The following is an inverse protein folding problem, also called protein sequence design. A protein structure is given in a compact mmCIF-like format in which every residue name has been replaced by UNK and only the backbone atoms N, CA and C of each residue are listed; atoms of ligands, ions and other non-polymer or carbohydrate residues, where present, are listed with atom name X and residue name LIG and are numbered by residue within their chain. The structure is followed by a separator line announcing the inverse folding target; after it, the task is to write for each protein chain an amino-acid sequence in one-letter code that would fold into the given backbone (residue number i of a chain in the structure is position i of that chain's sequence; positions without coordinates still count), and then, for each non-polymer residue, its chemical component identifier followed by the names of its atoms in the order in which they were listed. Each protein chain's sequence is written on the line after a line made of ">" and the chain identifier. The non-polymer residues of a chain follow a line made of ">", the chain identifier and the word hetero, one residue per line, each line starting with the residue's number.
data_IF_881388234935
#
_entry.id   IF_881388234935
#
_cell.length_a   1.000
_cell.length_b   1.000
_cell.length_c   1.000
_cell.angle_alpha   90.00
_cell.angle_beta   90.00
_cell.angle_gamma   90.00
#
_symmetry.space_group_name_H-M   'P 1'
#
loop_
_entity.id
_entity.type
_entity.pdbx_description
1 polymer ?
#
# COMPACT_ATOMS: atom_id res chain seq x y z
N UNK A 1 -13.84 28.87 9.49
CA UNK A 1 -13.07 28.07 8.55
C UNK A 1 -11.54 27.80 9.23
N UNK A 2 -11.86 26.08 9.89
CA UNK A 2 -10.82 25.31 10.63
C UNK A 2 -10.41 24.14 9.53
N UNK A 3 -9.49 24.32 8.84
CA UNK A 3 -9.17 22.97 8.09
C UNK A 3 -9.58 21.57 8.89
N UNK A 4 -10.25 20.76 8.53
CA UNK A 4 -10.74 19.67 8.80
C UNK A 4 -9.80 18.38 8.30
N UNK A 5 -9.06 18.10 9.36
CA UNK A 5 -8.45 17.00 8.38
C UNK A 5 -9.12 15.38 7.94
N UNK A 6 -8.33 15.31 6.31
CA UNK A 6 -8.64 14.52 5.89
C UNK A 6 -8.24 13.31 6.14
N UNK A 7 -7.01 12.92 6.76
CA UNK A 7 -6.18 11.57 6.90
C UNK A 7 -7.30 11.07 7.75
N UNK A 8 -7.67 11.14 8.17
CA UNK A 8 -8.53 10.29 9.23
C UNK A 8 -9.83 8.65 8.96
N UNK A 9 -9.68 9.23 7.38
CA UNK A 9 -11.24 8.59 7.34
C UNK A 9 -11.13 6.76 7.05
N UNK A 10 -10.03 6.48 6.76
CA UNK A 10 -9.97 5.28 6.14
C UNK A 10 -9.75 4.54 7.66
N UNK A 11 -8.70 4.53 8.68
CA UNK A 11 -8.70 3.82 9.79
C UNK A 11 -9.95 4.15 10.96
N UNK A 12 -10.46 5.54 10.57
CA UNK A 12 -12.20 5.46 11.22
C UNK A 12 -13.33 4.80 10.99
N UNK A 13 -12.95 4.40 9.31
CA UNK A 13 -13.94 3.05 9.08
C UNK A 13 -13.66 1.73 9.59
N UNK A 14 -12.14 1.27 9.31
CA UNK A 14 -11.95 0.26 10.24
C UNK A 14 -12.11 -0.48 11.61
N UNK A 15 -11.93 0.51 12.00
CA UNK A 15 -12.40 0.54 13.67
C UNK A 15 -13.57 0.48 14.21
N UNK A 16 -14.70 1.57 13.15
CA UNK A 16 -16.26 1.02 12.86
C UNK A 16 -16.57 -0.04 12.57
N UNK A 17 -15.86 -1.08 12.02
CA UNK A 17 -17.07 -2.18 11.13
C UNK A 17 -16.82 -3.07 12.32
N UNK A 18 -14.66 -2.89 12.62
CA UNK A 18 -14.43 -3.92 13.12
C UNK A 18 -14.47 -4.27 14.75
N UNK A 19 -15.38 -3.36 15.56
CA UNK A 19 -16.11 -2.88 16.86
C UNK A 19 -17.46 -3.64 16.06
N UNK A 20 -18.18 -3.30 15.62
CA UNK A 20 -19.60 -3.44 15.10
C UNK A 20 -19.50 -4.89 14.81
N UNK A 21 -18.96 -5.34 14.30
CA UNK A 21 -18.50 -7.21 13.75
C UNK A 21 -18.10 -7.76 15.10
N UNK A 22 -17.60 -7.21 16.38
CA UNK A 22 -17.15 -7.82 17.28
C UNK A 22 -18.30 -7.64 18.61
N UNK A 23 -19.59 -6.62 18.30
CA UNK A 23 -20.39 -6.67 19.10
C UNK A 23 -21.15 -7.95 18.68
N UNK A 24 -21.30 -8.06 17.87
CA UNK A 24 -22.24 -9.38 17.81
C UNK A 24 -21.85 -10.51 18.04
N UNK A 25 -20.76 -10.54 18.37
CA UNK A 25 -20.16 -11.65 18.95
C UNK A 25 -19.57 -11.89 20.28
N UNK A 26 -19.91 -10.52 21.19
CA UNK A 26 -19.32 -10.28 22.58
C UNK A 26 -17.71 -10.41 22.40
N UNK A 27 -17.29 -10.04 21.22
CA UNK A 27 -15.93 -9.95 21.37
C UNK A 27 -14.97 -8.39 21.51
N UNK A 28 -15.57 -7.39 22.00
CA UNK A 28 -15.57 -6.08 22.01
C UNK A 28 -13.96 -5.58 22.57
N UNK A 29 -13.32 -5.78 23.79
CA UNK A 29 -12.24 -6.23 24.20
C UNK A 29 -11.52 -6.79 23.57
N UNK A 30 -11.70 -7.83 22.71
CA UNK A 30 -10.31 -8.44 21.64
C UNK A 30 -10.51 -7.65 20.51
N UNK A 31 -11.30 -6.56 20.04
CA UNK A 31 -10.83 -6.26 18.91
C UNK A 31 -10.24 -4.97 19.57
N UNK A 32 -10.39 -4.32 20.41
CA UNK A 32 -10.12 -3.05 21.22
C UNK A 32 -8.64 -3.40 21.32
N UNK A 33 -8.35 -4.59 21.81
CA UNK A 33 -6.70 -4.56 21.89
C UNK A 33 -5.71 -5.13 20.43
N UNK A 34 -6.75 -5.03 19.69
CA UNK A 34 -5.76 -5.79 18.37
C UNK A 34 -6.02 -4.49 17.34
N UNK A 35 -7.19 -3.29 17.58
CA UNK A 35 -7.03 -1.73 17.17
C UNK A 35 -5.89 -1.38 17.24
N UNK A 36 -5.84 -1.37 18.89
CA UNK A 36 -4.36 -0.75 19.49
C UNK A 36 -3.51 -0.96 19.06
N UNK A 37 -2.68 -2.33 19.09
CA UNK A 37 -1.73 -2.99 18.02
C UNK A 37 -1.82 -2.37 16.53
N UNK A 38 -2.88 -2.05 16.24
CA UNK A 38 -2.58 -2.09 14.43
C UNK A 38 -2.02 -0.41 14.52
N UNK A 39 -3.07 0.51 15.56
CA UNK A 39 -2.84 1.85 15.78
C UNK A 39 -1.21 2.16 16.07
N UNK A 40 -0.11 1.46 17.16
CA UNK A 40 1.05 1.23 17.33
C UNK A 40 1.95 0.78 16.16
N UNK A 41 1.78 0.03 14.96
CA UNK A 41 2.24 -0.06 13.70
C UNK A 41 1.81 0.15 13.00
N UNK A 42 1.07 1.44 12.86
CA UNK A 42 0.82 2.34 11.98
C UNK A 42 1.63 3.69 12.23
N UNK A 43 1.68 4.00 13.53
CA UNK A 43 2.37 4.97 13.93
C UNK A 43 3.70 5.28 13.64
N UNK A 44 4.46 3.83 13.85
CA UNK A 44 5.84 3.54 13.47
C UNK A 44 5.94 3.21 12.30
N UNK A 45 4.74 2.54 11.24
CA UNK A 45 5.18 2.87 9.92
C UNK A 45 5.12 4.37 9.22
N UNK A 46 3.82 5.20 9.97
CA UNK A 46 4.16 6.41 9.33
C UNK A 46 5.75 7.21 10.06
N UNK A 47 6.17 7.59 11.12
CA UNK A 47 7.36 7.89 11.77
C UNK A 47 8.54 7.75 10.34
N UNK A 48 8.30 6.06 9.76
CA UNK A 48 9.23 5.67 9.23
C UNK A 48 9.06 6.43 7.71
N UNK A 49 7.67 6.39 7.06
CA UNK A 49 7.76 6.86 5.93
C UNK A 49 7.38 8.09 5.72
N UNK A 50 7.76 8.64 7.07
CA UNK A 50 7.72 10.72 6.33
C UNK A 50 9.02 11.06 5.71
N UNK A 51 8.64 11.56 4.96
CA UNK A 51 9.35 12.72 3.90
C UNK A 51 9.85 11.17 2.80
N UNK A 52 8.78 10.43 2.31
CA UNK A 52 9.27 9.50 1.69
C UNK A 52 8.13 9.52 0.65
N UNK A 53 8.48 9.02 -0.66
CA UNK A 53 7.74 9.01 -1.64
C UNK A 53 7.69 7.46 -2.35
N UNK A 54 6.20 7.35 -2.31
CA UNK A 54 5.60 6.36 -3.16
C UNK A 54 4.99 6.01 -4.55
N UNK A 55 5.21 5.17 -5.05
CA UNK A 55 4.26 4.90 -6.46
C UNK A 55 3.20 3.75 -6.34
N UNK A 56 2.15 3.63 -6.53
CA UNK A 56 1.29 2.78 -6.07
C UNK A 56 1.07 2.07 -7.22
N UNK A 57 0.85 0.58 -7.96
CA UNK A 57 0.69 0.28 -8.90
C UNK A 57 0.12 -1.21 -8.90
N UNK A 58 -0.32 -1.60 -9.71
CA UNK A 58 -1.64 -2.68 -9.93
C UNK A 58 -0.76 -3.49 -11.86
N UNK A 59 -0.46 -4.84 -11.36
CA UNK A 59 -0.49 -5.48 -12.81
C UNK A 59 -1.56 -6.29 -13.00
N UNK A 60 -1.98 -6.31 -14.11
CA UNK A 60 -3.41 -6.98 -14.93
C UNK A 60 -3.35 -6.80 -16.24
N UNK A 61 -3.47 -8.75 -16.44
CA UNK A 61 -2.65 -8.58 -17.98
C UNK A 61 -1.32 -8.45 -18.71
N UNK A 62 -0.45 -8.75 -17.73
CA UNK A 62 0.61 -8.35 -18.06
C UNK A 62 1.40 -6.97 -18.66
N UNK A 63 0.46 -6.12 -17.73
CA UNK A 63 0.54 -4.79 -17.50
C UNK A 63 0.75 -3.79 -16.75
N UNK A 64 1.19 -3.22 -16.46
CA UNK A 64 0.97 -2.43 -14.87
C UNK A 64 0.51 -1.11 -15.50
N UNK A 65 -0.37 -0.50 -13.90
CA UNK A 65 -0.79 0.56 -14.09
C UNK A 65 -0.69 1.06 -12.88
N UNK A 66 -0.65 2.31 -13.01
CA UNK A 66 0.14 3.42 -11.10
C UNK A 66 -1.71 3.63 -10.70
N UNK A 67 -1.54 3.87 -9.33
CA UNK A 67 -2.97 4.01 -8.70
C UNK A 67 -2.97 5.14 -7.72
N UNK A 68 -4.39 5.62 -7.87
CA UNK A 68 -4.12 6.81 -6.74
C UNK A 68 -4.56 6.82 -5.42
N UNK A 69 -4.84 7.54 -4.39
CA UNK A 69 -4.99 7.08 -2.88
C UNK A 69 -6.65 7.18 -3.08
N UNK A 70 -7.31 7.13 -4.20
CA UNK A 70 -8.45 6.92 -4.41
C UNK A 70 -8.71 5.66 -4.71
N UNK A 71 -8.13 4.40 -4.71
CA UNK A 71 -8.14 3.05 -5.51
C UNK A 71 -7.47 1.92 -4.36
N UNK A 72 -7.71 1.03 -4.83
CA UNK A 72 -6.45 -0.11 -3.82
C UNK A 72 -5.27 0.30 -3.28
N UNK A 73 -5.24 0.35 -2.90
CA UNK A 73 -3.92 0.77 -1.79
C UNK A 73 -3.80 2.15 -0.96
N UNK A 74 -5.35 2.70 -1.11
CA UNK A 74 -5.30 4.05 -0.24
C UNK A 74 -4.94 4.35 1.32
N UNK A 75 -4.84 3.15 1.88
CA UNK A 75 -4.44 2.91 2.54
C UNK A 75 -2.46 3.77 2.94
N UNK A 76 -2.01 3.51 2.11
CA UNK A 76 -0.18 3.78 1.94
C UNK A 76 -0.48 5.27 1.86
N UNK A 77 -1.25 5.86 1.42
CA UNK A 77 -1.07 7.20 0.95
C UNK A 77 -2.16 7.89 2.36
N UNK A 78 -2.94 7.83 2.75
CA UNK A 78 -4.45 7.86 3.19
C UNK A 78 -3.44 7.88 4.98
N UNK A 79 -3.00 6.43 5.50
CA UNK A 79 -3.16 6.50 7.03
C UNK A 79 -1.75 6.22 7.12
N UNK A 80 -1.46 5.46 6.20
CA UNK A 80 0.71 4.92 6.26
C UNK A 80 1.09 5.81 6.48
N UNK A 81 1.54 7.29 5.59
CA UNK A 81 1.88 8.38 5.64
C UNK A 81 2.76 8.41 4.62
N UNK A 82 2.80 7.65 3.30
CA UNK A 82 3.72 8.12 1.94
C UNK A 82 2.70 9.09 1.76
N UNK A 83 4.14 9.82 0.10
CA UNK A 83 3.72 10.59 -0.30
C UNK A 83 3.57 9.60 -1.46
N UNK A 84 2.45 9.37 -2.18
CA UNK A 84 2.04 8.86 -3.30
C UNK A 84 2.21 10.05 -4.88
N UNK A 85 3.16 9.86 -5.28
CA UNK A 85 3.24 10.74 -6.79
C UNK A 85 2.56 10.24 -7.57
N UNK A 86 1.92 9.06 -7.74
CA UNK A 86 1.18 9.00 -8.92
C UNK A 86 -0.48 9.14 -8.31
N UNK A 87 -0.91 10.34 -7.25
CA UNK A 87 -1.82 10.51 -6.52
C UNK A 87 -2.85 11.10 -7.94
N UNK A 88 -1.90 12.27 -8.00
CA UNK A 88 -2.36 13.25 -9.04
C UNK A 88 -1.30 13.15 -10.46
N UNK A 89 -1.69 12.62 -11.72
CA UNK A 89 -0.37 12.51 -12.95
C UNK A 89 -0.39 14.52 -13.15
N UNK A 90 0.34 14.54 -12.94
CA UNK A 90 0.79 16.08 -13.86
C UNK A 90 0.53 15.89 -15.70
N UNK A 91 -0.60 16.75 -16.08
CA UNK A 91 -0.87 16.35 -17.42
C UNK A 91 0.60 16.30 -18.21
N UNK A 92 1.51 16.95 -18.12
CA UNK A 92 2.76 16.49 -18.46
C UNK A 92 3.46 15.51 -19.05
N UNK A 93 3.09 14.00 -18.21
CA UNK A 93 3.20 12.77 -18.08
C UNK A 93 2.25 11.91 -18.30
N UNK A 94 0.63 12.91 -18.88
CA UNK A 94 0.03 12.00 -19.25
C UNK A 94 -0.17 10.67 -20.75
N UNK A 95 0.80 10.68 -21.26
CA UNK A 95 1.40 10.00 -22.05
C UNK A 95 2.40 8.94 -22.19
N UNK A 96 2.98 9.43 -20.84
CA UNK A 96 4.20 8.49 -20.25
C UNK A 96 3.15 7.24 -20.05
N UNK A 97 3.81 5.68 -19.99
CA UNK A 97 3.77 4.16 -20.04
C UNK A 97 3.85 4.16 -18.57
N UNK A 98 3.31 3.21 -18.11
CA UNK A 98 3.69 3.69 -16.02
C UNK A 98 4.82 3.37 -15.97
N UNK A 99 5.86 2.96 -17.07
CA UNK A 99 7.50 2.06 -16.36
C UNK A 99 7.64 3.53 -16.44
N UNK A 100 7.71 4.19 -17.69
CA UNK A 100 8.32 5.44 -17.78
C UNK A 100 7.84 6.33 -17.08
N UNK A 101 6.37 6.55 -16.50
CA UNK A 101 5.88 7.42 -15.41
C UNK A 101 6.92 7.30 -14.16
N UNK A 102 7.11 6.24 -13.70
CA UNK A 102 7.98 5.56 -12.37
C UNK A 102 9.18 6.15 -12.20
N UNK A 103 10.07 6.20 -13.36
CA UNK A 103 11.05 6.20 -13.90
C UNK A 103 11.60 7.84 -13.60
N UNK A 104 10.35 8.47 -14.72
CA UNK A 104 10.38 10.08 -14.63
C UNK A 104 10.00 10.77 -13.02
N UNK A 105 9.26 10.08 -12.34
CA UNK A 105 8.64 10.48 -11.06
C UNK A 105 9.86 10.29 -9.84
N UNK A 106 10.60 8.87 -10.12
CA UNK A 106 11.67 8.22 -9.33
C UNK A 106 11.28 8.49 -7.80
N UNK A 107 10.90 7.50 -7.37
CA UNK A 107 10.10 7.24 -5.55
C UNK A 107 11.18 6.50 -5.15
N UNK A 108 11.17 6.70 -3.93
CA UNK A 108 11.63 5.97 -2.47
C UNK A 108 11.53 4.34 -2.70
N UNK A 109 9.68 4.42 -3.15
CA UNK A 109 9.25 3.15 -2.85
C UNK A 109 8.53 2.81 -4.05
N UNK A 110 8.69 1.48 -4.98
CA UNK A 110 7.04 0.99 -5.62
C UNK A 110 6.36 -0.29 -4.84
N UNK A 111 5.00 0.23 -4.67
CA UNK A 111 4.41 -1.16 -3.85
C UNK A 111 3.41 -1.47 -5.54
N UNK A 112 3.36 -3.26 -5.50
CA UNK A 112 2.83 -3.12 -6.51
C UNK A 112 1.76 -4.31 -5.96
N UNK A 113 0.23 -4.34 -6.76
CA UNK A 113 -0.64 -5.38 -6.23
C UNK A 113 -1.05 -5.89 -7.51
N UNK A 114 -0.74 -7.29 -7.11
CA UNK A 114 -0.94 -8.12 -8.44
C UNK A 114 -2.79 -8.84 -8.54
N UNK A 115 -3.14 -8.31 -9.47
CA UNK A 115 -4.47 -8.45 -9.55
C UNK A 115 -5.22 -9.72 -10.32
N UNK A 116 -3.96 -10.41 -11.12
CA UNK A 116 -4.34 -11.34 -11.99
C UNK A 116 -4.09 -12.88 -10.65
N UNK A 117 -3.14 -12.71 -10.10
CA UNK A 117 -2.64 -13.42 -9.10
C UNK A 117 -3.50 -13.45 -8.08
N UNK A 118 -3.89 -12.61 -7.77
CA UNK A 118 -5.59 -12.53 -6.81
C UNK A 118 -6.77 -12.98 -6.84
N UNK A 119 -6.73 -12.43 -8.80
CA UNK A 119 -8.05 -13.61 -9.28
C UNK A 119 -7.55 -15.12 -9.94
N UNK A 120 -6.78 -15.35 -9.44
CA UNK A 120 -6.42 -16.30 -10.19
C UNK A 120 -6.59 -16.89 -11.54
N UNK A 121 -6.16 -15.96 -12.02
CA UNK A 121 -6.27 -15.66 -13.57
C UNK A 121 -5.46 -17.17 -14.09
N UNK A 122 -5.28 -17.94 -14.94
CA UNK A 122 -4.85 -19.23 -15.42
C UNK A 122 -3.65 -18.17 -16.48
N UNK A 123 -2.42 -18.60 -15.97
CA UNK A 123 -1.06 -17.97 -16.94
C UNK A 123 -0.82 -16.53 -16.52
N UNK A 124 -1.41 -16.14 -15.31
CA UNK A 124 -1.22 -14.82 -15.07
C UNK A 124 0.53 -14.58 -15.18
N UNK A 125 0.93 -13.47 -15.33
CA UNK A 125 2.44 -13.43 -15.02
C UNK A 125 3.34 -12.30 -13.94
N UNK A 126 3.65 -13.38 -13.61
CA UNK A 126 3.93 -12.62 -11.93
C UNK A 126 4.58 -11.40 -11.83
N UNK A 127 3.89 -10.24 -11.34
CA UNK A 127 4.41 -8.52 -10.88
C UNK A 127 5.66 -8.57 -10.83
N UNK A 128 6.55 -9.37 -10.50
CA UNK A 128 7.64 -9.76 -10.57
C UNK A 128 8.82 -9.53 -11.52
N UNK A 129 7.95 -9.75 -12.67
CA UNK A 129 8.47 -10.33 -14.00
C UNK A 129 8.21 -9.40 -14.50
N UNK A 130 6.75 -8.82 -14.50
CA UNK A 130 6.53 -7.79 -15.61
C UNK A 130 7.27 -6.72 -14.90
N UNK A 131 7.81 -6.00 -13.95
CA UNK A 131 8.79 -5.12 -13.05
C UNK A 131 10.23 -5.21 -13.54
N UNK A 132 10.76 -6.17 -13.73
CA UNK A 132 11.90 -7.14 -14.07
C UNK A 132 12.02 -6.27 -15.49
N UNK A 133 12.84 -4.87 -15.87
CA UNK A 133 13.44 -4.31 -17.06
C UNK A 133 13.94 -3.51 -16.69
N UNK A 134 14.46 -2.88 -17.87
CA UNK A 134 15.59 -1.71 -18.12
C UNK A 134 15.04 -0.56 -17.78
N UNK A 135 13.78 -0.05 -17.79
CA UNK A 135 13.30 1.66 -17.28
C UNK A 135 13.39 1.15 -15.73
N UNK A 136 12.45 0.27 -15.37
CA UNK A 136 12.31 -0.31 -14.00
C UNK A 136 13.84 0.15 -12.83
N UNK A 137 14.70 -0.88 -13.40
CA UNK A 137 16.34 -0.77 -13.01
C UNK A 137 16.99 0.35 -12.71
N UNK A 138 16.43 1.38 -13.33
CA UNK A 138 17.14 3.12 -13.41
C UNK A 138 16.55 3.60 -12.20
N UNK A 139 15.49 2.94 -11.53
CA UNK A 139 15.11 3.91 -10.52
C UNK A 139 15.85 3.62 -8.79
N UNK A 140 15.77 4.57 -8.31
CA UNK A 140 15.95 3.91 -6.83
C UNK A 140 15.54 3.59 -6.29
N UNK A 141 13.95 3.24 -6.24
CA UNK A 141 12.98 1.65 -5.88
C UNK A 141 13.88 0.57 -6.00
N UNK A 142 13.91 0.51 -7.37
CA UNK A 142 14.91 -0.91 -7.53
C UNK A 142 16.21 -0.95 -7.10
N UNK A 143 16.81 -0.19 -7.50
CA UNK A 143 18.38 0.26 -6.76
C UNK A 143 18.48 -0.48 -5.13
N UNK A 144 17.67 0.12 -4.55
CA UNK A 144 17.38 0.24 -3.06
C UNK A 144 16.70 -1.08 -2.95
N UNK A 145 16.45 -1.92 -3.36
CA UNK A 145 15.24 -3.21 -3.22
C UNK A 145 13.81 -3.02 -2.98
N UNK A 146 13.37 -1.33 -2.55
CA UNK A 146 12.50 -1.11 -2.16
C UNK A 146 11.29 -0.84 -3.08
N UNK A 147 11.05 -2.17 -4.02
CA UNK A 147 9.90 -2.61 -4.48
C UNK A 147 9.13 -3.61 -3.80
N UNK A 148 7.67 -3.14 -3.18
CA UNK A 148 7.12 -3.93 -2.16
C UNK A 148 6.06 -5.09 -2.83
N UNK A 149 6.06 -6.11 -3.57
CA UNK A 149 5.45 -6.73 -4.47
C UNK A 149 4.07 -7.63 -3.03
N UNK A 150 3.01 -6.82 -2.97
CA UNK A 150 2.25 -6.39 -1.84
C UNK A 150 1.25 -7.94 -2.08
N UNK A 151 0.89 -8.78 -0.78
CA UNK A 151 0.05 -9.81 -0.32
C UNK A 151 -1.40 -9.73 -1.25
N UNK A 152 -1.42 -10.53 -2.38
CA UNK A 152 -2.14 -9.81 -3.81
C UNK A 152 -3.70 -10.05 -3.35
N UNK A 153 -4.20 -11.03 -2.75
CA UNK A 153 -5.65 -11.41 -1.99
C UNK A 153 -5.78 -10.23 -1.67
N UNK A 154 -5.22 -10.06 -0.17
CA UNK A 154 -5.49 -9.14 0.74
C UNK A 154 -5.49 -7.80 0.28
N UNK A 155 -4.71 -7.47 -0.54
CA UNK A 155 -4.63 -5.73 -1.47
C UNK A 155 -5.27 -5.11 -2.17
N UNK A 156 -6.44 -6.70 -3.00
CA UNK A 156 -6.97 -6.82 -4.25
C UNK A 156 -8.52 -7.03 -3.84
N UNK A 157 -8.77 -7.74 -2.98
CA UNK A 157 -9.99 -8.38 -2.75
C UNK A 157 -10.02 -8.07 -1.37
N UNK A 158 -9.45 -8.07 -0.19
CA UNK A 158 -9.76 -7.81 1.17
C UNK A 158 -10.75 -6.30 1.48
N UNK A 159 -11.15 -5.98 2.45
CA UNK A 159 -12.32 -5.11 2.81
C UNK A 159 -12.18 -4.61 3.79
N UNK A 160 -11.31 -4.93 4.59
CA UNK A 160 -10.62 -4.31 5.98
C UNK A 160 -11.34 -4.89 6.94
N UNK A 161 -11.05 -6.38 6.66
CA UNK A 161 -10.85 -7.21 8.16
C UNK A 161 -9.60 -7.41 9.05
N UNK A 162 -9.82 -7.68 9.97
CA UNK A 162 -8.52 -7.96 11.27
C UNK A 162 -7.70 -8.93 10.63
N UNK A 163 -7.58 -9.57 9.69
CA UNK A 163 -6.74 -10.74 9.29
C UNK A 163 -5.90 -9.75 8.08
N UNK A 164 -6.65 -9.24 7.01
CA UNK A 164 -6.50 -8.36 5.90
C UNK A 164 -5.56 -7.32 6.66
N UNK A 165 -5.98 -6.82 7.10
CA UNK A 165 -5.21 -5.51 7.98
C UNK A 165 -3.82 -5.96 8.36
N UNK A 166 -3.31 -6.98 9.07
CA UNK A 166 -2.26 -7.48 9.99
C UNK A 166 -1.54 -7.91 8.84
N UNK A 167 -1.88 -8.40 7.75
CA UNK A 167 -1.33 -8.95 6.25
C UNK A 167 -0.79 -7.73 5.33
N UNK A 168 -1.46 -6.87 5.66
CA UNK A 168 -1.55 -5.28 4.75
C UNK A 168 -0.29 -4.46 5.63
N UNK A 169 -0.60 -4.50 6.87
CA UNK A 169 0.50 -3.41 7.70
C UNK A 169 2.10 -4.74 7.71
N UNK A 170 1.91 -5.89 7.67
CA UNK A 170 3.20 -6.85 7.46
C UNK A 170 3.96 -6.42 6.06
N UNK A 171 3.26 -6.93 4.82
CA UNK A 171 3.81 -6.51 3.80
C UNK A 171 4.35 -5.28 4.14
N UNK A 172 3.90 -3.66 4.10
CA UNK A 172 5.00 -2.58 4.33
C UNK A 172 6.15 -2.74 4.98
N UNK A 173 5.42 -3.00 6.17
CA UNK A 173 6.80 -3.26 7.90
C UNK A 173 8.22 -3.91 7.25
N UNK A 174 7.75 -5.53 6.19
CA UNK A 174 9.06 -6.27 5.72
C UNK A 174 9.44 -5.29 4.44
N UNK A 175 9.09 -4.40 4.06
CA UNK A 175 9.84 -3.36 2.89
C UNK A 175 10.46 -2.52 3.53
N UNK A 176 10.33 -1.70 4.52
CA UNK A 176 10.74 -0.59 5.53
C UNK A 176 11.97 -0.62 6.48
N UNK A 177 11.46 -2.12 7.17
CA UNK A 177 12.36 -2.51 8.05
C UNK A 177 12.66 -3.74 8.13
N UNK A 178 13.58 -3.77 6.93
CA UNK A 178 14.32 -5.14 6.47
C UNK A 178 15.75 -5.70 6.66
N UNK A 179 16.12 -4.33 8.07
CA UNK A 179 17.13 -4.83 8.90
C UNK A 179 16.66 -4.99 10.19
N UNK A 180 15.49 -5.53 10.32
CA UNK A 180 14.79 -5.33 11.31
C UNK A 180 13.72 -4.34 11.98
N UNK A 181 12.58 -4.55 12.81
CA UNK A 181 12.05 -3.41 13.09
C UNK A 181 12.85 -2.80 14.42
N UNK A 182 12.82 -1.15 14.44
CA UNK A 182 13.50 -0.93 14.98
C UNK A 182 12.57 -1.46 16.97
N UNK A 183 13.51 -1.61 17.74
CA UNK A 183 13.02 -2.14 18.89
C UNK A 183 13.02 -1.10 19.69
N UNK A 184 12.33 -0.03 20.73
CA UNK A 184 12.55 0.77 21.48
C UNK A 184 13.42 0.47 22.31
#
# INVERSE_FOLDING_TARGET
>A
MTNTDYDMEYMESFEFHAKRNAQVFGYEGKAEKQIAKYNDRISKIQEAAQGKTVVMGITMGGELKTISNNSKGSIVGRALGFENLANEIDPQYENLSSFELIAELNPDYVFVIDKDTATNVEGAVDAQQILDNEIIHQTQAWKNGNIGYLSPSEWYLGEGGIEVMDIMLGDIEEVLFKDGVPTE
#
